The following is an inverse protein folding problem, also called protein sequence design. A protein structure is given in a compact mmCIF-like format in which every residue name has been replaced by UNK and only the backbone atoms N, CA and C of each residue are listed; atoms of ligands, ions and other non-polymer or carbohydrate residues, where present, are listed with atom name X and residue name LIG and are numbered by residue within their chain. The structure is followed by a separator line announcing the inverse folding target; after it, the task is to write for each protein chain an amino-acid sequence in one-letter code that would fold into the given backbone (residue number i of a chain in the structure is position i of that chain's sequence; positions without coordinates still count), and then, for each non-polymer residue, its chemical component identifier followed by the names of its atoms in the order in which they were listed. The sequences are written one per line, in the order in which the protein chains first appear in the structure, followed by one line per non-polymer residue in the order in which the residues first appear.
data_IF_410873401681
#
_entry.id   IF_410873401681
#
_cell.length_a   1.000
_cell.length_b   1.000
_cell.length_c   1.000
_cell.angle_alpha   90.00
_cell.angle_beta   90.00
_cell.angle_gamma   90.00
#
_symmetry.space_group_name_H-M   'P 1'
#
loop_
_entity.id
_entity.type
_entity.pdbx_description
1 polymer ?
#
# COMPACT_ATOMS: atom_id res chain seq x y z
N UNK A 1 63.07 1.65 -23.67
CA UNK A 1 61.99 1.98 -24.37
C UNK A 1 60.97 1.87 -23.46
N UNK A 2 60.88 2.46 -22.56
CA UNK A 2 59.94 3.07 -22.46
C UNK A 2 58.44 2.95 -22.65
N UNK A 3 57.62 2.66 -21.05
CA UNK A 3 56.12 3.07 -21.42
C UNK A 3 55.09 2.25 -22.11
N UNK A 4 53.85 1.57 -21.49
CA UNK A 4 52.95 2.35 -20.40
C UNK A 4 51.87 1.10 -20.00
N UNK A 5 51.96 1.05 -18.60
CA UNK A 5 50.32 0.97 -17.94
C UNK A 5 49.05 1.74 -18.31
N UNK A 6 47.90 1.73 -18.17
CA UNK A 6 47.24 0.46 -17.70
C UNK A 6 45.92 0.58 -18.59
N UNK A 7 45.05 -0.49 -19.04
CA UNK A 7 43.77 0.10 -19.62
C UNK A 7 42.66 -1.39 -18.76
N UNK A 8 41.97 -0.82 -17.72
CA UNK A 8 40.30 -1.04 -17.20
C UNK A 8 39.73 -1.92 -18.40
N UNK A 9 39.25 -3.03 -17.55
CA UNK A 9 37.90 -3.82 -18.41
C UNK A 9 37.29 -4.60 -16.61
N UNK A 10 38.18 -4.38 -15.58
CA UNK A 10 37.61 -4.78 -14.40
C UNK A 10 36.45 -3.93 -13.66
N UNK A 11 35.39 -3.53 -14.54
CA UNK A 11 35.09 -2.06 -14.46
C UNK A 11 33.32 -2.26 -14.88
N UNK A 12 32.78 -3.31 -15.68
CA UNK A 12 31.71 -3.42 -16.67
C UNK A 12 30.62 -4.81 -15.77
N UNK A 13 30.94 -4.75 -14.16
CA UNK A 13 29.80 -5.76 -13.80
C UNK A 13 28.80 -4.75 -12.70
N UNK A 14 28.84 -4.08 -13.00
CA UNK A 14 28.03 -2.80 -11.94
C UNK A 14 27.70 -1.80 -12.31
N UNK A 15 26.47 -1.99 -13.53
CA UNK A 15 25.56 -0.51 -13.84
C UNK A 15 24.13 -0.98 -14.47
N UNK A 16 23.44 -1.83 -14.13
CA UNK A 16 22.20 -2.16 -14.40
C UNK A 16 21.15 -1.34 -13.65
N UNK A 17 20.79 -0.25 -13.84
CA UNK A 17 19.94 0.84 -13.52
C UNK A 17 18.61 0.06 -12.84
N UNK A 18 18.59 -0.80 -13.28
CA UNK A 18 17.24 -2.19 -12.75
C UNK A 18 17.75 -2.87 -11.55
N UNK A 19 19.21 -2.37 -10.76
CA UNK A 19 19.15 -3.06 -9.40
C UNK A 19 17.95 -2.24 -8.19
N UNK A 20 17.29 -2.09 -8.89
CA UNK A 20 15.73 -1.77 -8.10
C UNK A 20 15.52 -3.72 -7.24
N UNK A 21 15.79 -3.94 -5.93
CA UNK A 21 15.85 -4.74 -5.28
C UNK A 21 14.88 -5.49 -5.94
N UNK A 22 15.36 -6.90 -5.89
CA UNK A 22 14.11 -8.02 -6.48
C UNK A 22 13.24 -7.94 -5.39
N UNK A 23 11.84 -7.40 -5.71
CA UNK A 23 10.91 -7.16 -4.79
C UNK A 23 10.34 -8.49 -4.28
N UNK A 24 10.71 -8.95 -3.28
CA UNK A 24 10.30 -10.50 -2.83
C UNK A 24 8.88 -10.50 -2.88
N UNK A 25 8.21 -11.89 -3.45
CA UNK A 25 6.84 -11.67 -3.58
C UNK A 25 6.09 -11.52 -2.35
N UNK A 26 6.51 -11.37 -0.97
CA UNK A 26 6.30 -11.28 0.06
C UNK A 26 5.85 -10.07 0.46
N UNK A 27 7.05 -9.28 0.39
CA UNK A 27 6.72 -7.58 0.58
C UNK A 27 6.18 -7.35 -0.23
N UNK A 28 6.00 -7.32 -1.76
CA UNK A 28 4.88 -6.96 -2.75
C UNK A 28 3.61 -7.42 -1.39
N UNK A 29 3.20 -8.54 -1.52
CA UNK A 29 1.84 -9.10 -1.03
C UNK A 29 1.65 -8.40 0.68
N UNK A 30 2.58 -8.29 1.51
CA UNK A 30 2.33 -6.85 2.55
C UNK A 30 2.01 -6.03 2.41
N UNK A 31 3.10 -5.04 1.42
CA UNK A 31 2.79 -3.92 1.50
C UNK A 31 1.30 -3.64 0.50
N UNK A 32 0.85 -4.87 -0.28
CA UNK A 32 -0.66 -4.37 -1.03
C UNK A 32 -1.60 -4.79 0.32
N UNK A 33 -1.61 -5.84 0.87
CA UNK A 33 -2.21 -5.80 2.36
C UNK A 33 -2.91 -4.34 2.79
N UNK A 34 -1.72 -4.29 3.21
CA UNK A 34 -1.26 -2.44 3.48
C UNK A 34 -2.38 -1.66 2.98
N UNK A 35 -1.55 -1.46 1.41
CA UNK A 35 -2.30 -0.26 0.63
C UNK A 35 -4.15 -0.78 0.90
N UNK A 36 -4.16 -1.82 1.02
CA UNK A 36 -5.62 -2.48 0.99
C UNK A 36 -6.69 -2.15 2.04
N UNK A 37 -5.97 -1.98 3.26
CA UNK A 37 -6.43 -1.47 4.36
C UNK A 37 -6.66 0.27 4.28
N UNK A 38 -5.52 1.21 4.15
CA UNK A 38 -5.95 2.22 3.83
C UNK A 38 -6.76 2.57 3.01
N UNK A 39 -7.20 1.58 1.83
CA UNK A 39 -8.09 2.00 1.38
C UNK A 39 -9.65 2.07 2.05
N UNK A 40 -9.33 0.58 2.35
CA UNK A 40 -10.36 0.33 3.07
C UNK A 40 -11.31 1.27 4.59
N UNK A 41 -10.10 1.72 5.03
CA UNK A 41 -10.26 3.11 5.99
C UNK A 41 -11.12 4.17 5.68
N UNK A 42 -10.17 4.47 4.43
CA UNK A 42 -10.99 5.91 3.49
C UNK A 42 -12.44 5.67 3.07
N UNK A 43 -12.39 4.71 2.87
CA UNK A 43 -13.81 4.43 2.12
C UNK A 43 -14.96 4.16 3.10
N UNK A 44 -14.45 3.71 4.36
CA UNK A 44 -15.80 3.99 5.01
C UNK A 44 -15.66 5.05 5.81
N UNK A 45 -14.52 5.94 5.90
CA UNK A 45 -14.83 7.56 6.43
C UNK A 45 -15.45 7.91 6.03
N UNK A 46 -15.39 8.20 4.20
CA UNK A 46 -15.93 8.85 3.71
C UNK A 46 -17.42 8.90 3.13
N UNK A 47 -17.94 6.98 3.41
CA UNK A 47 -19.38 6.74 3.93
C UNK A 47 -20.22 7.00 5.00
N UNK A 48 -18.96 7.23 6.14
CA UNK A 48 -19.36 7.80 7.37
C UNK A 48 -19.78 9.58 7.19
N UNK A 49 -19.15 10.62 6.67
CA UNK A 49 -18.86 11.62 5.99
C UNK A 49 -20.65 11.98 5.82
N UNK A 50 -20.34 11.47 4.20
CA UNK A 50 -21.50 11.04 3.94
C UNK A 50 -22.85 11.25 4.39
N UNK A 51 -22.95 10.33 5.32
CA UNK A 51 -23.93 9.91 6.22
C UNK A 51 -24.11 10.96 6.79
N UNK A 52 -23.27 11.48 7.38
CA UNK A 52 -23.75 13.29 8.60
C UNK A 52 -23.95 14.02 7.38
N UNK A 53 -23.76 14.55 6.15
CA UNK A 53 -24.42 15.16 5.69
C UNK A 53 -25.80 15.23 5.37
N UNK A 54 -26.27 14.14 6.01
CA UNK A 54 -27.83 13.83 5.78
C UNK A 54 -28.48 13.66 7.25
N UNK A 55 -27.20 13.96 8.34
CA UNK A 55 -27.54 13.77 9.52
C UNK A 55 -28.05 15.13 10.12
N UNK A 56 -29.08 15.20 11.27
CA UNK A 56 -29.38 16.46 12.02
C UNK A 56 -28.29 17.31 12.87
N UNK A 57 -27.95 18.42 12.79
CA UNK A 57 -26.87 19.00 13.66
C UNK A 57 -27.31 18.96 15.09
N UNK A 58 -28.68 18.99 15.25
CA UNK A 58 -28.88 18.25 17.08
C UNK A 58 -28.51 16.39 17.09
N UNK A 59 -27.97 15.69 16.95
CA UNK A 59 -28.57 14.22 16.38
C UNK A 59 -27.14 13.97 17.65
N UNK A 60 -27.01 13.90 18.56
CA UNK A 60 -26.57 13.34 20.16
C UNK A 60 -25.14 12.39 19.58
N UNK A 61 -25.86 11.25 18.50
CA UNK A 61 -25.12 10.39 18.00
C UNK A 61 -23.46 10.98 17.84
N UNK A 62 -23.63 12.34 16.77
CA UNK A 62 -22.91 13.14 15.88
C UNK A 62 -21.92 13.58 16.72
N UNK A 63 -21.60 13.13 17.90
CA UNK A 63 -20.25 13.89 19.02
C UNK A 63 -18.99 13.66 18.57
N UNK A 64 -18.14 14.24 18.56
CA UNK A 64 -16.66 14.09 18.25
C UNK A 64 -15.82 13.02 19.02
N UNK A 65 -16.30 12.70 20.44
CA UNK A 65 -16.31 11.46 20.77
C UNK A 65 -16.96 10.08 20.44
N UNK A 66 -17.84 10.50 19.55
CA UNK A 66 -18.24 9.12 19.27
C UNK A 66 -17.91 8.79 17.37
N UNK A 67 -17.69 9.98 16.89
CA UNK A 67 -16.49 10.18 15.87
C UNK A 67 -15.45 9.57 15.98
N UNK A 68 -15.09 9.74 17.31
CA UNK A 68 -13.56 9.11 17.43
C UNK A 68 -13.22 7.51 17.69
N UNK A 69 -14.14 7.59 18.43
CA UNK A 69 -15.05 5.63 18.54
C UNK A 69 -14.89 4.95 17.02
N UNK A 70 -15.74 5.64 16.41
CA UNK A 70 -15.87 4.97 15.58
C UNK A 70 -14.87 5.33 14.24
N UNK A 71 -13.84 5.97 14.31
CA UNK A 71 -12.58 5.76 13.38
C UNK A 71 -11.50 5.04 14.04
N UNK A 72 -11.36 4.35 15.40
CA UNK A 72 -10.97 3.26 15.54
C UNK A 72 -11.33 1.85 15.34
N UNK A 73 -12.72 1.97 15.38
CA UNK A 73 -13.08 0.85 15.16
C UNK A 73 -13.19 0.33 13.68
N UNK A 74 -13.57 1.56 12.37
CA UNK A 74 -12.99 1.52 11.21
C UNK A 74 -11.58 0.88 11.12
N UNK A 75 -10.79 1.63 11.70
CA UNK A 75 -9.13 1.21 11.75
C UNK A 75 -9.16 -0.51 11.87
N UNK A 76 -9.35 -1.04 12.60
CA UNK A 76 -9.51 -2.43 13.06
C UNK A 76 -10.38 -3.19 12.39
N UNK A 77 -11.74 -2.79 11.51
CA UNK A 77 -12.19 -3.38 10.92
C UNK A 77 -11.74 -3.41 9.19
N UNK A 78 -11.15 -2.17 8.70
CA UNK A 78 -10.56 -2.22 7.54
C UNK A 78 -9.07 -3.11 7.58
N UNK A 79 -8.02 -3.11 8.51
CA UNK A 79 -7.11 -4.66 8.63
C UNK A 79 -7.66 -5.89 9.04
N UNK A 80 -8.65 -5.96 9.56
CA UNK A 80 -9.51 -7.39 9.10
C UNK A 80 -9.40 -7.84 7.91
N UNK A 81 -10.45 -6.88 7.27
CA UNK A 81 -10.85 -6.98 5.97
C UNK A 81 -9.80 -7.32 5.09
N UNK A 82 -8.99 -6.26 5.01
CA UNK A 82 -7.87 -6.56 4.09
C UNK A 82 -6.51 -7.73 4.05
N UNK A 83 -6.81 -8.19 5.37
CA UNK A 83 -6.03 -9.77 6.01
C UNK A 83 -7.06 -11.09 5.00
N UNK A 84 -8.21 -10.49 5.65
CA UNK A 84 -9.38 -11.88 4.99
C UNK A 84 -10.00 -11.36 3.41
N UNK A 85 -9.38 -10.93 2.61
CA UNK A 85 -9.62 -11.09 1.05
C UNK A 85 -10.69 -9.72 0.95
N UNK A 86 -10.73 -8.75 1.48
CA UNK A 86 -11.72 -8.22 1.45
C UNK A 86 -12.52 -7.75 0.15
N UNK A 87 -11.80 -6.79 -0.33
CA UNK A 87 -12.54 -6.58 -2.05
C UNK A 87 -11.55 -6.72 -2.78
N UNK A 88 -10.07 -7.52 -2.61
CA UNK A 88 -9.41 -8.30 -4.02
C UNK A 88 -9.06 -6.91 -4.43
N UNK A 89 -8.12 -6.01 -3.91
CA UNK A 89 -7.07 -4.65 -3.92
C UNK A 89 -5.83 -5.74 -4.11
N UNK A 90 -5.72 -5.92 -3.10
CA UNK A 90 -4.12 -6.53 -2.42
C UNK A 90 -4.04 -7.53 -3.55
N UNK A 91 -4.39 -8.31 -3.84
CA UNK A 91 -4.37 -9.59 -5.09
C UNK A 91 -4.35 -8.84 -6.34
N UNK A 92 -5.16 -8.24 -6.76
CA UNK A 92 -5.11 -7.14 -7.82
C UNK A 92 -3.76 -6.84 -8.29
N UNK A 93 -3.08 -5.90 -7.04
CA UNK A 93 -1.99 -5.69 -7.34
C UNK A 93 -0.81 -6.27 -7.42
N UNK A 94 -0.85 -7.75 -6.43
CA UNK A 94 0.38 -8.26 -6.76
C UNK A 94 0.11 -9.25 -7.65
N UNK A 95 -0.83 -9.57 -8.70
CA UNK A 95 -1.08 -10.02 -9.86
C UNK A 95 -0.09 -9.30 -11.19
N UNK A 96 -1.03 -7.86 -11.07
CA UNK A 96 -0.34 -7.20 -12.23
C UNK A 96 1.10 -6.61 -12.26
N UNK A 97 1.20 -6.50 -10.11
CA UNK A 97 2.73 -6.39 -10.29
C UNK A 97 4.41 -7.30 -10.25
N UNK A 98 3.93 -8.45 -10.33
CA UNK A 98 4.55 -9.67 -10.09
C UNK A 98 4.56 -10.27 -11.46
N UNK A 99 3.78 -10.31 -12.65
CA UNK A 99 3.68 -10.37 -13.84
C UNK A 99 4.52 -9.28 -14.91
N UNK A 100 4.94 -8.08 -13.63
CA UNK A 100 5.76 -7.45 -14.85
C UNK A 100 7.13 -7.08 -14.49
N UNK A 101 7.79 -8.31 -13.52
CA UNK A 101 8.99 -8.46 -12.92
C UNK A 101 9.85 -10.04 -13.65
N UNK A 102 8.62 -10.45 -14.24
CA UNK A 102 9.09 -11.70 -15.48
C UNK A 102 9.59 -11.95 -17.01
N UNK A 103 9.42 -10.47 -17.44
CA UNK A 103 9.88 -10.17 -18.63
C UNK A 103 11.38 -9.45 -18.51
#
# INVERSE_FOLDING_TARGET
MDKILPAVTKGLEGSDPLMAPKIKAHDLQMAAQQFEAIFLRNMLKEMRKTNELFDSKDNPFNSDSVRTMQGFYDDTLANVLSQQHGIGIAEMMVKQLSSKHQK
#
